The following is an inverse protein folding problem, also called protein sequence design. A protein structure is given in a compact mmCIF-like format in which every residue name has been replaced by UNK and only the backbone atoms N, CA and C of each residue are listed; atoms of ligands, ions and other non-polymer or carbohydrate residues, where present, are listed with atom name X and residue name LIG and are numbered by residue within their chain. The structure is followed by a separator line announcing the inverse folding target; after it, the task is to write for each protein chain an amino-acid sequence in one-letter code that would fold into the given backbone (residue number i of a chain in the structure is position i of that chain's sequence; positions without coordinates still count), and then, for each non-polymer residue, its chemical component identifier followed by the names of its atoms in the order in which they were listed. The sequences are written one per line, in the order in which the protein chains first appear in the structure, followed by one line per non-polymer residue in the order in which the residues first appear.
data_IF_455052912593
#
_entry.id   IF_455052912593
#
_cell.length_a   1.000
_cell.length_b   1.000
_cell.length_c   1.000
_cell.angle_alpha   90.00
_cell.angle_beta   90.00
_cell.angle_gamma   90.00
#
_symmetry.space_group_name_H-M   'P 1'
#
loop_
_entity.id
_entity.type
_entity.pdbx_description
1 polymer ?
#
# COMPACT_ATOMS: atom_id res chain seq x y z
N UNK A 1 -6.10 -5.68 11.68
CA UNK A 1 -4.77 -6.01 12.03
C UNK A 1 -3.56 -5.29 11.86
N UNK A 2 -2.16 -5.35 12.84
CA UNK A 2 -1.54 -4.66 13.24
C UNK A 2 -0.08 -5.21 11.72
N UNK A 3 0.24 -3.54 11.33
CA UNK A 3 0.95 -4.27 9.95
C UNK A 3 2.44 -2.83 10.29
N UNK A 4 3.43 -4.02 9.87
CA UNK A 4 4.65 -2.52 9.70
C UNK A 4 5.04 -2.17 8.44
N UNK A 5 4.56 -0.98 7.94
CA UNK A 5 4.90 -0.86 6.65
C UNK A 5 6.38 -0.80 6.24
N UNK A 6 6.83 -0.23 7.41
CA UNK A 6 8.24 0.24 7.34
C UNK A 6 9.71 -0.58 7.24
N UNK A 7 9.10 -1.89 5.75
CA UNK A 7 10.25 -2.48 5.56
C UNK A 7 10.53 -2.10 4.02
N UNK A 8 11.47 -2.53 3.51
CA UNK A 8 12.37 -2.12 2.37
C UNK A 8 11.61 -3.35 1.48
N UNK A 9 11.39 -2.72 0.24
CA UNK A 9 11.46 -3.64 -1.31
C UNK A 9 12.40 -4.61 -1.22
N UNK A 10 12.85 -5.68 -1.89
CA UNK A 10 13.73 -6.72 -2.34
C UNK A 10 13.31 -6.71 -3.90
N UNK A 11 14.49 -6.83 -4.18
CA UNK A 11 14.32 -7.27 -5.47
C UNK A 11 14.10 -8.75 -5.86
N UNK A 12 14.29 -9.50 -7.04
CA UNK A 12 14.14 -10.97 -7.49
C UNK A 12 15.27 -11.89 -6.67
N UNK A 13 16.29 -10.96 -6.33
CA UNK A 13 17.22 -12.04 -5.47
C UNK A 13 17.05 -11.58 -4.14
N UNK A 14 16.10 -11.20 -3.20
CA UNK A 14 15.93 -10.96 -2.23
C UNK A 14 16.99 -9.57 -1.21
N UNK A 15 17.66 -8.61 -2.87
CA UNK A 15 18.33 -8.11 -1.85
C UNK A 15 17.81 -6.91 -1.32
N UNK A 16 18.12 -5.70 -0.44
CA UNK A 16 17.22 -4.33 -0.75
C UNK A 16 17.23 -3.63 -1.00
N UNK A 17 16.20 -3.09 -1.98
CA UNK A 17 16.20 -2.23 -2.87
C UNK A 17 16.63 -0.32 -2.32
N UNK A 18 16.23 -0.25 -1.31
CA UNK A 18 16.58 1.14 -0.20
C UNK A 18 15.79 1.72 -0.78
N UNK A 19 14.32 1.05 -0.99
CA UNK A 19 12.86 1.85 -0.90
C UNK A 19 12.14 1.32 -0.06
N UNK A 20 10.95 1.49 0.79
CA UNK A 20 10.33 1.28 1.68
C UNK A 20 9.13 1.03 1.37
N UNK A 21 8.17 0.10 1.65
CA UNK A 21 6.84 0.01 1.61
C UNK A 21 5.57 1.15 1.67
N UNK A 22 6.03 1.91 2.66
CA UNK A 22 5.58 3.23 3.29
C UNK A 22 5.80 4.02 2.58
N UNK A 23 6.93 3.93 1.78
CA UNK A 23 7.08 5.40 0.82
C UNK A 23 6.76 5.08 -0.71
N UNK A 24 6.81 4.49 -0.98
CA UNK A 24 6.38 3.66 -2.63
C UNK A 24 4.56 3.55 -2.47
N UNK A 25 4.39 2.29 -1.72
CA UNK A 25 2.75 2.48 -2.05
C UNK A 25 2.43 4.14 -1.16
N UNK A 26 2.49 4.71 -0.36
CA UNK A 26 2.25 6.06 -0.01
C UNK A 26 2.13 6.85 -0.83
N UNK A 27 3.03 7.02 -1.63
CA UNK A 27 2.79 8.19 -2.98
C UNK A 27 1.81 7.45 -3.85
N UNK A 28 1.99 6.48 -4.75
CA UNK A 28 0.74 5.55 -5.10
C UNK A 28 -1.03 6.08 -4.36
N UNK A 29 -1.01 5.98 -2.95
CA UNK A 29 -2.28 6.31 -2.23
C UNK A 29 -2.65 7.94 -2.26
N UNK A 30 -1.33 8.85 -2.13
CA UNK A 30 -1.69 10.06 -1.90
C UNK A 30 -2.00 10.48 -3.66
N UNK A 31 -1.55 10.37 -4.20
CA UNK A 31 -1.70 10.60 -5.50
C UNK A 31 -2.62 10.21 -6.67
N UNK A 32 -3.56 8.86 -6.09
CA UNK A 32 -4.66 8.57 -6.54
C UNK A 32 -5.54 9.44 -6.89
N UNK A 33 -6.09 8.77 -8.06
CA UNK A 33 -7.56 9.38 -8.56
C UNK A 33 -8.73 9.00 -9.31
N UNK A 34 -7.66 7.06 -9.78
CA UNK A 34 -8.95 6.27 -10.25
C UNK A 34 -8.66 5.06 -10.16
N UNK A 35 -9.53 4.12 -10.04
CA UNK A 35 -9.05 2.58 -9.84
C UNK A 35 -9.89 2.13 -11.33
N UNK A 36 -8.89 1.31 -11.95
CA UNK A 36 -9.36 0.87 -13.21
C UNK A 36 -9.39 1.91 -14.20
N UNK A 37 -10.63 2.12 -14.60
CA UNK A 37 -11.36 3.12 -15.74
C UNK A 37 -11.82 4.19 -15.18
N UNK A 38 -12.00 3.62 -13.84
CA UNK A 38 -13.13 4.77 -12.80
C UNK A 38 -12.69 5.62 -12.13
N UNK A 39 -13.47 6.78 -12.03
CA UNK A 39 -12.93 7.60 -11.05
C UNK A 39 -13.09 7.46 -9.29
N UNK A 40 -12.16 7.49 -8.67
CA UNK A 40 -12.72 7.09 -7.50
C UNK A 40 -13.27 7.74 -6.93
N UNK A 41 -14.52 7.34 -5.72
CA UNK A 41 -15.55 8.27 -5.14
C UNK A 41 -15.05 9.09 -3.69
N UNK A 42 -15.88 10.05 -3.52
CA UNK A 42 -14.74 10.78 -2.63
C UNK A 42 -13.98 10.28 -0.96
N UNK A 43 -15.15 9.24 -0.70
CA UNK A 43 -15.22 8.21 0.64
C UNK A 43 -13.82 7.34 0.20
N UNK A 44 -13.60 6.98 -1.15
CA UNK A 44 -12.52 6.15 -1.32
C UNK A 44 -10.79 6.76 -1.60
N UNK A 45 -11.17 8.27 -1.95
CA UNK A 45 -10.25 9.52 -1.66
C UNK A 45 -9.65 9.64 -0.57
N UNK A 46 -10.43 9.49 0.66
CA UNK A 46 -10.23 10.21 1.70
C UNK A 46 -9.84 8.84 2.56
N UNK A 47 -9.95 7.59 1.51
CA UNK A 47 -9.29 6.50 2.76
C UNK A 47 -8.25 5.88 2.26
N UNK A 48 -8.11 6.23 0.33
CA UNK A 48 -6.82 6.45 0.31
C UNK A 48 -5.57 7.38 0.67
N UNK A 49 -5.96 8.76 0.98
CA UNK A 49 -4.97 9.79 2.15
C UNK A 49 -5.29 9.19 3.04
N UNK A 50 -6.27 8.65 4.29
CA UNK A 50 -5.85 8.07 5.41
C UNK A 50 -5.13 6.99 5.68
N UNK A 51 -4.79 6.27 4.77
CA UNK A 51 -3.90 4.93 4.41
C UNK A 51 -2.46 5.62 4.28
N UNK A 52 -2.22 6.50 3.54
CA UNK A 52 -1.44 6.90 3.49
C UNK A 52 -0.65 7.46 4.46
N UNK A 53 -1.37 8.32 5.28
CA UNK A 53 -1.12 8.74 6.85
C UNK A 53 -0.65 8.15 7.97
N UNK A 54 -1.45 6.82 7.91
CA UNK A 54 -1.48 5.52 8.61
C UNK A 54 0.22 5.47 8.64
N UNK A 55 0.16 4.35 7.20
CA UNK A 55 1.22 3.97 6.53
C UNK A 55 2.93 4.81 6.91
N UNK A 56 2.64 6.35 6.84
CA UNK A 56 3.85 6.98 6.94
C UNK A 56 4.38 7.51 8.12
N UNK A 57 3.88 6.93 9.04
CA UNK A 57 3.16 7.78 10.57
C UNK A 57 3.49 6.81 11.81
N UNK A 58 4.42 5.78 11.64
CA UNK A 58 4.35 4.78 12.11
C UNK A 58 5.03 3.57 12.18
N UNK A 59 5.33 2.63 12.65
CA UNK A 59 6.04 1.60 12.67
C UNK A 59 4.64 -0.02 12.43
N UNK A 60 3.79 0.47 13.63
CA UNK A 60 3.57 -0.60 13.18
C UNK A 60 1.71 0.23 13.49
N UNK A 61 1.02 -0.33 12.54
CA UNK A 61 -0.35 0.62 12.20
C UNK A 61 -1.52 -0.42 12.37
N UNK A 62 -2.62 0.07 12.83
CA UNK A 62 -4.07 -0.67 12.61
C UNK A 62 -4.31 -0.66 11.33
N UNK A 63 -4.92 -1.87 10.84
CA UNK A 63 -5.79 -1.50 9.24
C UNK A 63 -6.91 -2.56 9.41
N UNK A 64 -7.46 -2.16 9.25
CA UNK A 64 -9.07 -2.82 9.30
C UNK A 64 -9.41 -3.53 7.63
N UNK A 65 -9.77 -4.56 7.67
CA UNK A 65 -10.64 -5.14 6.99
C UNK A 65 -10.67 -5.01 6.01
N UNK A 66 -11.40 -3.64 5.45
CA UNK A 66 -11.85 -3.01 4.55
C UNK A 66 -10.63 -2.10 4.29
N UNK A 67 -9.61 -1.16 4.87
CA UNK A 67 -8.39 -0.76 4.33
C UNK A 67 -7.77 -1.96 3.72
N UNK A 68 -7.53 -3.22 4.26
CA UNK A 68 -6.37 -4.23 3.65
C UNK A 68 -6.84 -4.57 2.13
N UNK A 69 -8.37 -4.49 1.79
CA UNK A 69 -9.07 -5.14 0.96
C UNK A 69 -8.64 -4.02 -0.37
N UNK A 70 -9.15 -2.95 0.00
CA UNK A 70 -8.70 -1.60 -0.44
C UNK A 70 -7.45 -1.40 -1.00
N UNK A 71 -6.41 -1.94 0.07
CA UNK A 71 -5.05 -1.06 -0.40
C UNK A 71 -4.44 -2.58 -1.34
N UNK A 72 -5.16 -3.62 -1.20
CA UNK A 72 -4.70 -4.80 -2.06
C UNK A 72 -5.29 -4.80 -3.34
N UNK A 73 -6.58 -4.23 -3.75
CA UNK A 73 -7.05 -4.10 -4.99
C UNK A 73 -6.20 -2.80 -5.46
N UNK A 74 -6.09 -1.31 -5.08
CA UNK A 74 -4.93 -0.86 -5.17
C UNK A 74 -3.62 -1.04 -5.97
N UNK A 75 -3.28 -1.63 -5.00
CA UNK A 75 -1.58 -2.02 -5.30
C UNK A 75 -1.88 -3.49 -6.54
N UNK A 76 -2.84 -4.14 -6.17
CA UNK A 76 -2.76 -4.56 -7.94
C UNK A 76 -2.84 -4.09 -9.04
N UNK A 77 -3.52 -2.80 -9.42
CA UNK A 77 -3.42 -1.86 -10.34
C UNK A 77 -2.02 -1.63 -10.61
N UNK A 78 -1.83 -0.65 -9.48
CA UNK A 78 -0.60 0.16 -9.68
C UNK A 78 1.08 -0.46 -9.50
N UNK A 79 0.87 -1.97 -8.47
CA UNK A 79 2.47 -1.93 -9.03
C UNK A 79 3.00 -2.84 -9.67
N UNK A 80 4.20 -3.28 -9.78
CA UNK A 80 4.51 -4.14 -10.47
C UNK A 80 4.34 -5.59 -9.73
N UNK A 81 4.22 -6.49 -10.19
CA UNK A 81 4.48 -7.99 -9.56
C UNK A 81 5.02 -8.24 -8.43
N UNK A 82 6.72 -8.04 -8.29
CA UNK A 82 6.81 -8.16 -7.43
C UNK A 82 7.02 -7.55 -6.45
N UNK A 83 6.15 -6.00 -6.62
CA UNK A 83 6.25 -4.51 -5.85
C UNK A 83 4.77 -5.26 -5.06
N UNK A 84 3.70 -5.90 -6.04
CA UNK A 84 2.53 -6.09 -5.58
C UNK A 84 2.03 -7.56 -4.62
N UNK A 85 2.93 -8.34 -4.89
CA UNK A 85 3.55 -9.89 -4.29
C UNK A 85 4.33 -9.35 -2.54
N UNK A 86 4.93 -8.37 -2.35
CA UNK A 86 5.61 -8.18 -0.92
C UNK A 86 4.31 -7.46 -0.22
N UNK A 87 3.70 -6.34 -0.72
CA UNK A 87 2.40 -6.00 -0.26
C UNK A 87 1.31 -6.90 0.42
N UNK A 88 1.23 -8.11 -0.92
CA UNK A 88 -0.25 -8.44 -0.32
C UNK A 88 0.55 -9.20 0.90
N UNK A 89 1.84 -10.35 0.87
CA UNK A 89 2.49 -11.40 1.93
C UNK A 89 2.68 -10.40 3.22
N UNK A 90 2.68 -9.20 2.86
CA UNK A 90 2.91 -8.39 4.52
C UNK A 90 1.30 -8.48 4.84
N UNK A 91 0.65 -8.10 4.01
CA UNK A 91 -0.94 -7.47 4.32
C UNK A 91 -1.40 -8.88 5.27
N UNK A 92 -1.30 -10.58 4.34
CA UNK A 92 -2.06 -11.33 4.58
C UNK A 92 -1.30 -12.33 5.53
N UNK A 93 0.18 -11.87 5.85
CA UNK A 93 0.89 -12.36 6.79
C UNK A 93 1.15 -13.47 6.55
#
# INVERSE_FOLDING_TARGET
MKVNFNQSFKDFKGKTMGLTIADEVGKVLFNISTSGNMPLSAEEKYMAYKLCNKMTNGEEVEVSSEEAAFLVKICGEYLTAGAYGQVRDLIEG
#
